data_IF_236675611910
#
_entry.id   IF_236675611910
#
_cell.length_a   1.000
_cell.length_b   1.000
_cell.length_c   1.000
_cell.angle_alpha   90.00
_cell.angle_beta   90.00
_cell.angle_gamma   90.00
#
_symmetry.space_group_name_H-M   'P 1'
#
loop_
_entity.id
_entity.type
_entity.pdbx_description
1 polymer ?
#
# COMPACT_ATOMS: atom_id res chain seq x y z
N UNK A 1 17.91 -7.16 -16.95
CA UNK A 1 16.69 -6.49 -15.91
C UNK A 1 16.19 -5.43 -16.58
N UNK A 2 17.11 -4.36 -16.66
CA UNK A 2 16.24 -2.74 -17.15
C UNK A 2 15.51 -2.97 -17.86
N UNK A 3 15.35 -4.30 -19.48
CA UNK A 3 14.12 -4.07 -20.05
C UNK A 3 12.94 -4.16 -19.75
N UNK A 4 12.98 -5.27 -18.82
CA UNK A 4 11.93 -5.54 -18.09
C UNK A 4 11.46 -4.26 -17.14
N UNK A 5 12.31 -3.74 -16.35
CA UNK A 5 11.60 -2.47 -15.54
C UNK A 5 10.75 -1.49 -16.39
N UNK A 6 11.49 -1.42 -17.47
CA UNK A 6 11.37 -0.01 -18.19
C UNK A 6 9.43 -0.65 -19.03
N UNK A 7 9.63 -1.72 -19.50
CA UNK A 7 8.62 -2.15 -20.03
C UNK A 7 7.22 -2.19 -18.62
N UNK A 8 7.15 -2.64 -17.29
CA UNK A 8 6.81 -2.50 -16.46
C UNK A 8 6.01 -1.00 -16.17
N UNK A 9 7.08 -0.03 -16.28
CA UNK A 9 6.81 1.44 -16.08
C UNK A 9 6.20 2.45 -17.01
N UNK A 10 6.48 1.68 -18.11
CA UNK A 10 5.45 2.29 -19.44
C UNK A 10 4.19 1.67 -19.53
N UNK A 11 4.15 0.50 -18.38
CA UNK A 11 2.77 -0.10 -18.42
C UNK A 11 1.75 0.43 -17.54
N UNK A 12 2.72 0.83 -16.14
CA UNK A 12 1.88 1.62 -15.36
C UNK A 12 1.35 3.11 -15.13
N UNK A 13 2.40 3.47 -16.04
CA UNK A 13 2.28 4.96 -16.38
C UNK A 13 1.62 5.65 -17.66
N UNK A 14 1.23 4.10 -18.36
CA UNK A 14 -0.06 4.69 -18.99
C UNK A 14 -1.59 4.60 -18.74
N UNK A 15 -1.93 5.89 -18.72
CA UNK A 15 -3.39 5.80 -18.49
C UNK A 15 -4.16 5.15 -19.58
N UNK A 16 -5.43 4.92 -19.53
CA UNK A 16 -6.25 3.53 -19.69
C UNK A 16 -6.63 3.94 -21.49
N UNK A 17 -6.58 5.83 -21.91
CA UNK A 17 -6.59 5.91 -23.02
C UNK A 17 -5.61 6.58 -23.71
N UNK A 18 -4.74 5.87 -23.86
CA UNK A 18 -3.43 5.43 -24.88
C UNK A 18 -3.35 4.05 -25.25
N UNK A 19 -3.91 3.12 -24.93
CA UNK A 19 -3.88 1.67 -25.36
C UNK A 19 -3.77 1.07 -26.67
N UNK A 20 -3.93 1.96 -27.69
CA UNK A 20 -3.76 2.26 -29.27
C UNK A 20 -2.66 2.25 -29.83
N UNK A 21 -1.49 2.65 -29.20
CA UNK A 21 -0.59 2.62 -29.47
C UNK A 21 0.70 1.43 -29.24
N UNK A 22 0.28 0.54 -28.36
CA UNK A 22 0.85 -0.35 -27.65
C UNK A 22 1.22 -2.08 -28.70
N UNK A 23 2.64 -2.49 -28.59
CA UNK A 23 2.05 -4.49 -29.63
C UNK A 23 1.55 -4.86 -29.23
N UNK A 24 1.33 -5.76 -29.97
CA UNK A 24 -0.09 -6.96 -29.98
C UNK A 24 0.27 -7.75 -28.65
N UNK A 25 1.51 -7.84 -28.23
CA UNK A 25 1.45 -8.88 -26.68
C UNK A 25 0.84 -7.76 -25.76
N UNK A 26 0.71 -6.25 -25.41
CA UNK A 26 0.37 -5.84 -24.27
C UNK A 26 -0.92 -5.94 -24.50
N UNK A 27 -1.77 -5.86 -25.92
CA UNK A 27 -3.31 -5.86 -25.99
C UNK A 27 -4.08 -7.52 -25.32
N UNK A 28 -3.08 -8.76 -25.73
CA UNK A 28 -3.65 -9.68 -24.48
C UNK A 28 -3.31 -10.13 -23.03
N UNK A 29 -1.95 -8.54 -22.65
CA UNK A 29 -2.16 -9.46 -21.61
C UNK A 29 -3.06 -8.18 -20.35
N UNK A 30 -3.69 -7.02 -20.86
CA UNK A 30 -4.08 -6.03 -20.39
C UNK A 30 -5.55 -6.43 -19.94
N UNK A 31 -6.49 -7.42 -20.61
CA UNK A 31 -7.81 -7.68 -20.19
C UNK A 31 -7.65 -8.22 -18.80
N UNK A 32 -6.37 -9.57 -18.85
CA UNK A 32 -6.15 -10.41 -18.00
C UNK A 32 -5.77 -9.61 -16.53
N UNK A 33 -4.91 -8.78 -16.72
CA UNK A 33 -4.45 -8.07 -15.78
C UNK A 33 -5.61 -7.03 -15.13
N UNK A 34 -6.43 -6.43 -15.98
CA UNK A 34 -7.62 -5.44 -15.48
C UNK A 34 -8.32 -6.76 -15.11
N UNK A 35 -8.98 -7.46 -15.22
CA UNK A 35 -9.74 -8.72 -14.50
C UNK A 35 -9.13 -9.10 -13.13
N UNK A 36 -7.42 -9.64 -13.11
CA UNK A 36 -7.06 -9.53 -11.79
C UNK A 36 -7.36 -8.38 -10.36
N UNK A 37 -7.02 -7.49 -11.38
CA UNK A 37 -6.94 -5.98 -10.93
C UNK A 37 -8.24 -5.96 -10.22
N UNK A 38 -9.29 -5.68 -10.80
CA UNK A 38 -10.86 -5.84 -10.31
C UNK A 38 -11.44 -7.12 -9.21
N UNK A 39 -11.21 -8.15 -9.68
CA UNK A 39 -11.22 -9.62 -7.97
C UNK A 39 -10.30 -8.62 -7.22
N UNK A 40 -9.03 -8.29 -7.51
CA UNK A 40 -8.21 -7.59 -5.93
C UNK A 40 -8.95 -6.35 -5.49
N UNK A 41 -9.71 -5.47 -6.17
CA UNK A 41 -10.29 -4.11 -5.81
C UNK A 41 -11.58 -5.08 -5.23
N UNK A 42 -12.54 -6.12 -5.55
CA UNK A 42 -13.36 -6.50 -4.74
C UNK A 42 -13.54 -6.97 -3.81
N UNK A 43 -11.93 -7.93 -3.66
CA UNK A 43 -11.71 -8.43 -2.58
C UNK A 43 -11.39 -7.57 -1.40
N UNK A 44 -10.56 -6.76 -1.81
CA UNK A 44 -10.47 -5.30 -0.86
C UNK A 44 -11.84 -4.79 -0.03
N UNK A 45 -12.42 -4.37 -1.05
CA UNK A 45 -13.96 -3.91 -0.76
C UNK A 45 -14.49 -5.04 0.58
N UNK A 46 -14.76 -5.87 0.13
CA UNK A 46 -15.15 -6.99 0.87
C UNK A 46 -14.93 -7.02 2.60
N UNK A 47 -13.21 -7.22 2.10
CA UNK A 47 -12.65 -7.18 3.61
C UNK A 47 -12.88 -6.12 4.32
N UNK A 48 -12.96 -5.08 3.60
CA UNK A 48 -12.94 -3.50 4.49
C UNK A 48 -14.36 -3.44 4.85
N UNK A 49 -15.46 -3.93 4.29
CA UNK A 49 -16.79 -4.06 4.46
C UNK A 49 -17.15 -5.05 5.98
N UNK A 50 -16.17 -6.33 6.02
CA UNK A 50 -15.97 -7.29 7.13
C UNK A 50 -15.55 -6.59 8.70
N UNK A 51 -14.49 -5.66 8.04
CA UNK A 51 -14.13 -5.08 9.01
C UNK A 51 -14.63 -3.89 9.88
N UNK A 52 -15.40 -3.30 8.80
CA UNK A 52 -16.73 -2.39 9.26
C UNK A 52 -17.93 -2.51 9.77
N UNK A 53 -18.34 -3.83 9.58
CA UNK A 53 -19.03 -4.56 10.29
C UNK A 53 -18.84 -5.58 11.72
N UNK A 54 -17.43 -5.36 11.96
CA UNK A 54 -17.52 -6.26 12.70
C UNK A 54 -17.11 -8.01 13.27
N UNK A 55 -17.17 -8.29 11.52
CA UNK A 55 -17.48 -9.69 11.58
C UNK A 55 -15.83 -9.92 11.58
N UNK A 56 -15.09 -9.57 10.95
CA UNK A 56 -13.35 -9.38 11.30
C UNK A 56 -12.95 -9.05 12.84
N UNK A 57 -12.38 -10.02 13.72
CA UNK A 57 -11.74 -9.43 14.72
C UNK A 57 -10.61 -8.38 14.78
N UNK A 58 -10.54 -7.46 15.43
CA UNK A 58 -10.20 -5.86 16.10
C UNK A 58 -10.16 -6.00 17.69
N UNK A 59 -8.35 -6.31 17.27
CA UNK A 59 -7.49 -5.99 18.53
C UNK A 59 -7.34 -4.49 18.94
N UNK A 60 -7.78 -4.33 19.98
CA UNK A 60 -7.46 -2.84 20.67
C UNK A 60 -6.67 -3.02 21.93
N UNK A 61 -5.84 -2.08 21.83
CA UNK A 61 -4.79 -2.23 22.66
C UNK A 61 -5.00 -1.28 24.02
N UNK A 62 -4.84 -1.21 25.04
CA UNK A 62 -5.24 -0.56 26.35
C UNK A 62 -4.53 1.14 26.20
N UNK A 63 -3.60 1.09 25.08
CA UNK A 63 -3.10 2.49 24.85
C UNK A 63 -3.50 3.37 23.26
N UNK A 64 -3.27 4.76 22.97
CA UNK A 64 -3.47 5.55 22.02
C UNK A 64 -2.67 5.01 21.10
N UNK A 65 -3.09 4.21 20.18
CA UNK A 65 -2.53 3.66 18.83
C UNK A 65 -2.45 4.80 17.47
N UNK A 66 -1.44 5.07 17.21
CA UNK A 66 -1.30 6.10 15.57
C UNK A 66 -0.86 5.32 14.49
N UNK A 67 -1.70 4.85 13.32
CA UNK A 67 -1.26 3.86 12.62
C UNK A 67 -0.50 4.90 11.43
N UNK A 68 0.63 4.53 10.86
CA UNK A 68 1.44 5.69 10.08
C UNK A 68 1.16 4.51 8.65
N UNK A 69 0.70 4.42 7.36
CA UNK A 69 0.68 3.92 6.68
C UNK A 69 1.07 4.81 5.14
N UNK A 70 0.59 3.81 3.68
CA UNK A 70 0.66 4.50 2.40
C UNK A 70 -0.26 3.79 1.68
N UNK A 71 -1.03 4.22 0.69
CA UNK A 71 -1.37 3.23 0.06
C UNK A 71 -0.78 3.04 -1.40
N UNK A 72 0.53 3.82 -1.36
CA UNK A 72 1.58 3.43 -2.66
C UNK A 72 2.41 2.43 -2.98
N UNK A 73 2.81 1.56 -3.05
CA UNK A 73 4.43 0.94 -3.19
C UNK A 73 5.34 1.74 -3.41
N UNK A 74 6.68 1.40 -2.12
CA UNK A 74 7.54 2.48 -2.39
C UNK A 74 8.08 3.44 -1.30
N UNK A 75 9.16 4.08 -1.42
CA UNK A 75 10.03 4.48 0.01
C UNK A 75 9.04 5.94 -0.07
N UNK A 76 7.79 5.98 0.49
CA UNK A 76 7.10 7.21 0.63
C UNK A 76 7.18 8.04 1.81
N UNK A 77 8.16 8.35 2.55
CA UNK A 77 8.15 9.07 3.49
C UNK A 77 7.52 8.03 5.18
N UNK A 78 7.33 7.07 5.14
CA UNK A 78 6.56 6.10 6.14
C UNK A 78 7.70 6.47 7.23
N UNK A 79 9.02 6.07 7.25
CA UNK A 79 9.93 6.09 7.97
C UNK A 79 10.10 7.68 8.55
N UNK A 80 10.86 8.53 7.67
CA UNK A 80 10.98 9.92 8.18
C UNK A 80 9.40 10.04 8.87
N UNK A 81 8.37 10.05 8.82
CA UNK A 81 6.88 10.29 9.08
C UNK A 81 6.87 9.80 10.63
N UNK A 82 7.34 8.30 10.77
CA UNK A 82 6.64 7.82 12.39
C UNK A 82 8.09 8.16 13.27
N UNK A 83 9.49 8.74 12.50
CA UNK A 83 10.40 9.08 13.49
C UNK A 83 9.66 10.70 14.12
N UNK A 84 9.72 11.59 12.78
CA UNK A 84 9.01 13.07 13.27
C UNK A 84 8.22 13.14 14.37
N UNK A 85 6.80 11.40 14.18
CA UNK A 85 5.80 11.41 15.16
C UNK A 85 6.31 11.23 16.22
N UNK A 86 7.03 10.07 16.75
CA UNK A 86 8.11 9.65 18.02
C UNK A 86 8.71 10.33 18.73
N UNK A 87 9.38 12.13 17.70
CA UNK A 87 10.12 12.78 18.41
C UNK A 87 9.22 14.24 19.03
N UNK A 88 8.20 14.15 18.35
CA UNK A 88 7.13 15.35 18.72
C UNK A 88 6.30 14.62 20.05
N UNK A 89 6.23 13.19 19.92
CA UNK A 89 5.49 12.77 21.26
C UNK A 89 6.27 12.76 22.67
N UNK A 90 7.80 12.22 22.53
CA UNK A 90 8.67 12.55 23.28
C UNK A 90 9.11 13.50 23.94
N UNK A 91 8.96 15.01 22.93
CA UNK A 91 9.01 16.03 23.53
C UNK A 91 7.82 16.72 23.95
N UNK A 92 6.58 16.36 23.83
CA UNK A 92 5.31 16.31 24.81
C UNK A 92 5.67 15.38 26.31
N UNK A 93 6.30 15.03 26.42
CA UNK A 93 6.76 13.67 27.61
C UNK A 93 5.91 12.86 27.66
N UNK A 94 5.64 11.92 26.75
CA UNK A 94 4.62 11.11 26.29
C UNK A 94 5.74 9.85 25.28
N UNK A 95 6.34 8.69 26.33
CA UNK A 95 7.05 7.60 25.43
C UNK A 95 6.18 7.09 24.62
N UNK A 96 6.92 6.92 23.37
CA UNK A 96 6.20 6.35 21.51
C UNK A 96 6.68 4.61 22.04
N UNK A 97 5.65 4.04 21.43
CA UNK A 97 6.89 2.60 21.09
C UNK A 97 5.94 2.57 19.57
N UNK A 98 6.90 2.17 18.87
CA UNK A 98 7.02 1.84 17.46
C UNK A 98 6.97 -0.11 17.13
N UNK A 99 5.48 0.29 16.55
CA UNK A 99 5.04 -1.23 15.85
C UNK A 99 5.53 -1.38 14.72
N UNK A 100 6.72 -2.61 14.71
CA UNK A 100 7.26 -2.75 13.28
C UNK A 100 6.74 -4.24 12.83
N UNK A 101 6.37 -4.38 10.99
CA UNK A 101 6.75 -5.56 11.08
C UNK A 101 7.57 -6.41 10.80
N UNK A 102 8.77 -5.56 10.54
CA UNK A 102 9.73 -6.04 10.32
C UNK A 102 11.03 -6.30 11.57
N UNK A 103 11.14 -7.33 12.00
CA UNK A 103 11.93 -8.04 12.97
C UNK A 103 13.17 -7.40 12.90
N UNK A 104 14.02 -6.03 12.74
CA UNK A 104 15.14 -5.34 12.80
C UNK A 104 15.10 -4.31 14.11
N UNK A 105 15.71 -5.03 14.99
CA UNK A 105 16.11 -4.81 16.32
C UNK A 105 17.13 -4.37 16.12
N UNK A 106 18.05 -3.20 15.80
CA UNK A 106 19.22 -2.33 16.39
C UNK A 106 19.24 -1.41 17.30
#
# INVERSE_FOLDING_TARGET
MEKLRKIVTQTAATSDSNLHSLPFLHRSLAPLLSAASSLYKLSLFLRRKLYLHGVLHQHRLPVPVISVGNLTWGGNGKTPMTEFLAMVMDGAGIPPLILTRILEFA
#
